data_IF_020286818081
#
_entry.id   IF_020286818081
#
_cell.length_a   1.000
_cell.length_b   1.000
_cell.length_c   1.000
_cell.angle_alpha   90.00
_cell.angle_beta   90.00
_cell.angle_gamma   90.00
#
_symmetry.space_group_name_H-M   'P 1'
#
loop_
_entity.id
_entity.type
_entity.pdbx_description
1 polymer ?
#
# COMPACT_ATOMS: atom_id res chain seq x y z
N UNK A 1 -37.86 3.59 41.01
CA UNK A 1 -37.58 3.22 42.41
C UNK A 1 -38.66 1.35 42.77
N UNK A 2 -37.13 0.93 43.14
CA UNK A 2 -36.84 0.36 44.10
C UNK A 2 -36.88 -0.82 43.60
N UNK A 3 -36.14 -1.95 43.04
CA UNK A 3 -35.95 -3.10 43.29
C UNK A 3 -34.56 -3.85 43.78
N UNK A 4 -34.01 -2.81 44.32
CA UNK A 4 -32.40 -2.98 45.31
C UNK A 4 -32.96 -4.17 46.70
N UNK A 5 -34.17 -3.81 47.17
CA UNK A 5 -34.28 -3.98 48.44
C UNK A 5 -34.50 -5.53 48.60
N UNK A 6 -34.33 -6.48 47.38
CA UNK A 6 -34.86 -8.05 47.79
C UNK A 6 -33.29 -8.96 47.55
N UNK A 7 -32.54 -8.46 47.11
CA UNK A 7 -31.26 -8.94 46.84
C UNK A 7 -30.07 -8.34 47.29
N UNK A 8 -30.41 -8.22 48.79
CA UNK A 8 -29.19 -7.59 49.45
C UNK A 8 -29.49 -7.66 50.71
N UNK A 9 -30.04 -8.69 51.35
CA UNK A 9 -29.79 -8.81 53.04
C UNK A 9 -29.00 -8.83 53.78
N UNK A 10 -28.13 -8.29 54.69
CA UNK A 10 -26.80 -8.15 55.29
C UNK A 10 -27.08 -9.70 56.38
N UNK A 11 -25.78 -9.79 55.59
CA UNK A 11 -25.24 -11.33 56.65
C UNK A 11 -25.77 -11.80 58.27
N UNK A 12 -25.58 -9.90 58.73
CA UNK A 12 -25.68 -9.85 60.16
C UNK A 12 -27.10 -10.03 60.50
N UNK A 13 -28.03 -9.43 59.70
CA UNK A 13 -29.66 -9.45 59.85
C UNK A 13 -29.84 -11.36 59.58
N UNK A 14 -29.71 -12.24 58.87
CA UNK A 14 -29.63 -13.32 58.38
C UNK A 14 -29.56 -14.23 59.75
N UNK A 15 -28.06 -13.94 59.90
CA UNK A 15 -27.85 -14.23 61.46
C UNK A 15 -28.39 -14.26 62.68
N UNK A 16 -28.99 -13.35 63.22
CA UNK A 16 -29.56 -12.42 63.96
C UNK A 16 -31.30 -13.36 63.91
N UNK A 17 -31.82 -13.33 63.00
CA UNK A 17 -33.02 -14.14 62.34
C UNK A 17 -33.01 -15.66 62.46
N UNK A 18 -31.75 -16.54 62.07
CA UNK A 18 -31.48 -17.51 61.90
C UNK A 18 -32.14 -18.55 63.75
N UNK A 19 -31.79 -18.29 64.85
CA UNK A 19 -32.74 -18.70 65.82
C UNK A 19 -34.30 -18.50 66.22
N UNK A 20 -35.15 -17.71 65.46
CA UNK A 20 -36.16 -17.85 65.27
C UNK A 20 -36.86 -18.52 64.13
N UNK A 21 -36.06 -18.68 63.62
CA UNK A 21 -36.34 -19.72 62.08
C UNK A 21 -36.06 -21.16 62.55
N UNK A 22 -35.45 -21.69 63.70
CA UNK A 22 -34.86 -22.54 63.83
C UNK A 22 -36.04 -23.23 65.44
N UNK A 23 -36.89 -22.49 65.53
CA UNK A 23 -37.79 -22.86 66.79
C UNK A 23 -39.30 -22.89 66.24
N UNK A 24 -39.28 -23.90 67.12
CA UNK A 24 -40.74 -24.41 66.50
C UNK A 24 -41.62 -24.02 66.28
N UNK A 25 -42.29 -23.39 67.42
CA UNK A 25 -43.22 -22.01 67.91
C UNK A 25 -43.59 -20.91 67.26
N UNK A 26 -42.22 -21.03 65.94
CA UNK A 26 -42.26 -19.90 65.07
C UNK A 26 -42.46 -20.82 63.70
N UNK A 27 -43.84 -21.38 63.71
CA UNK A 27 -43.76 -21.77 61.98
C UNK A 27 -45.23 -21.44 62.08
N UNK A 28 -45.50 -21.31 60.45
CA UNK A 28 -46.78 -20.93 59.56
C UNK A 28 -47.97 -21.43 60.63
N UNK A 29 -48.09 -23.11 60.86
CA UNK A 29 -48.82 -23.74 61.64
C UNK A 29 -49.46 -23.37 62.84
N UNK A 30 -48.34 -23.61 63.79
CA UNK A 30 -48.26 -22.67 65.14
C UNK A 30 -48.98 -21.46 65.33
N UNK A 31 -48.52 -20.19 64.58
CA UNK A 31 -48.69 -19.33 64.96
C UNK A 31 -50.46 -19.05 64.41
N UNK A 32 -50.75 -19.32 63.22
CA UNK A 32 -52.14 -19.85 62.56
C UNK A 32 -53.05 -20.14 63.57
N UNK A 33 -52.71 -20.60 64.73
CA UNK A 33 -53.75 -20.98 65.78
C UNK A 33 -54.13 -19.80 66.70
N UNK A 34 -53.01 -19.19 67.16
CA UNK A 34 -53.09 -17.58 67.84
C UNK A 34 -53.46 -16.39 67.23
N UNK A 35 -52.88 -15.90 66.15
CA UNK A 35 -53.10 -14.87 64.95
C UNK A 35 -52.83 -15.25 63.33
N UNK A 36 -54.21 -15.14 62.33
CA UNK A 36 -54.73 -15.42 61.45
C UNK A 36 -53.32 -14.57 60.22
N UNK A 37 -53.68 -13.13 61.02
CA UNK A 37 -52.69 -12.22 60.34
C UNK A 37 -51.40 -12.24 60.76
N UNK A 38 -50.85 -12.69 61.90
CA UNK A 38 -49.33 -12.85 62.01
C UNK A 38 -48.81 -14.25 61.43
N UNK A 39 -49.65 -14.91 60.67
CA UNK A 39 -49.33 -15.82 59.87
C UNK A 39 -48.78 -15.28 58.28
N UNK A 40 -49.42 -14.55 57.79
CA UNK A 40 -48.75 -14.02 56.69
C UNK A 40 -47.51 -13.21 56.61
N UNK A 41 -46.90 -12.56 58.18
CA UNK A 41 -45.91 -11.85 58.43
C UNK A 41 -44.80 -13.20 58.64
N UNK A 42 -45.21 -14.20 59.21
CA UNK A 42 -44.15 -15.37 59.69
C UNK A 42 -43.69 -15.89 57.81
N UNK A 43 -44.95 -16.34 57.18
CA UNK A 43 -44.14 -16.73 56.10
C UNK A 43 -43.41 -16.10 55.06
N UNK A 44 -43.85 -15.05 55.17
CA UNK A 44 -42.69 -14.19 54.46
C UNK A 44 -41.29 -13.81 55.08
N UNK A 45 -41.05 -13.96 56.21
CA UNK A 45 -39.84 -13.56 57.12
C UNK A 45 -39.18 -15.37 56.76
N UNK A 46 -39.64 -16.52 56.39
CA UNK A 46 -39.13 -17.51 56.55
C UNK A 46 -39.21 -17.48 54.97
N UNK A 47 -39.49 -17.06 53.92
CA UNK A 47 -39.67 -17.29 52.59
C UNK A 47 -38.30 -16.18 52.54
N UNK A 48 -38.23 -15.23 52.77
CA UNK A 48 -37.05 -14.03 52.92
C UNK A 48 -35.87 -14.97 53.10
N UNK A 49 -35.84 -15.13 54.13
CA UNK A 49 -34.91 -16.25 54.63
C UNK A 49 -34.29 -17.38 53.75
N UNK A 50 -35.24 -18.20 52.99
CA UNK A 50 -35.06 -18.72 52.30
C UNK A 50 -34.73 -18.29 50.84
N UNK A 51 -35.04 -17.12 50.58
CA UNK A 51 -34.81 -16.73 49.32
C UNK A 51 -33.21 -16.34 49.11
N UNK A 52 -32.86 -15.60 50.65
CA UNK A 52 -31.51 -15.34 50.55
C UNK A 52 -30.22 -16.41 50.43
N UNK A 53 -30.42 -17.39 50.81
CA UNK A 53 -29.54 -18.67 50.29
C UNK A 53 -29.44 -19.49 48.97
N UNK A 54 -31.40 -19.22 48.00
CA UNK A 54 -30.90 -19.49 47.33
C UNK A 54 -30.28 -18.85 46.07
N UNK A 55 -30.58 -17.33 46.38
CA UNK A 55 -30.03 -15.78 45.83
C UNK A 55 -28.67 -16.11 45.91
N UNK A 56 -28.19 -16.64 46.95
CA UNK A 56 -26.34 -16.65 47.31
C UNK A 56 -26.18 -18.12 46.27
N UNK A 57 -26.79 -19.27 46.16
CA UNK A 57 -26.31 -20.17 45.64
C UNK A 57 -26.63 -19.87 43.65
N UNK A 58 -27.24 -19.48 43.96
CA UNK A 58 -27.84 -19.00 42.16
C UNK A 58 -27.10 -17.76 41.50
N UNK A 59 -26.83 -17.22 42.29
CA UNK A 59 -25.90 -15.49 42.14
C UNK A 59 -24.31 -16.11 41.25
N UNK A 60 -23.42 -16.98 41.32
CA UNK A 60 -22.50 -17.82 40.55
C UNK A 60 -23.22 -18.36 39.40
N UNK A 61 -24.34 -19.12 38.77
CA UNK A 61 -24.68 -19.32 37.94
C UNK A 61 -25.60 -18.38 36.99
N UNK A 62 -26.17 -17.25 37.70
CA UNK A 62 -26.46 -16.08 36.81
C UNK A 62 -24.88 -15.36 36.47
N UNK A 63 -23.73 -15.48 36.81
CA UNK A 63 -22.50 -14.55 36.42
C UNK A 63 -22.04 -14.97 35.57
N UNK A 64 -21.50 -16.81 35.49
CA UNK A 64 -21.51 -17.63 34.82
C UNK A 64 -22.34 -17.79 33.03
N UNK A 65 -23.62 -17.50 33.41
CA UNK A 65 -24.71 -17.68 32.17
C UNK A 65 -24.30 -15.75 31.75
N UNK A 66 -23.90 -14.80 32.13
CA UNK A 66 -23.85 -13.40 31.60
C UNK A 66 -22.53 -13.69 30.99
N UNK A 67 -21.15 -14.26 31.93
CA UNK A 67 -20.05 -13.89 31.03
C UNK A 67 -20.50 -15.00 29.55
N UNK A 68 -21.20 -16.38 29.82
CA UNK A 68 -20.93 -17.07 28.70
C UNK A 68 -22.40 -16.53 27.41
N UNK A 69 -23.13 -15.17 27.83
CA UNK A 69 -23.65 -14.73 27.04
C UNK A 69 -22.69 -13.64 26.13
N UNK A 70 -21.82 -12.86 26.96
CA UNK A 70 -21.10 -11.80 26.61
C UNK A 70 -19.86 -12.34 25.66
N UNK A 71 -19.07 -13.77 25.97
CA UNK A 71 -18.82 -14.29 24.78
C UNK A 71 -19.23 -14.97 23.89
N UNK A 72 -20.25 -15.29 23.56
CA UNK A 72 -21.17 -15.82 22.69
C UNK A 72 -21.28 -14.47 22.00
N UNK A 73 -21.78 -13.25 22.49
CA UNK A 73 -21.80 -12.14 21.45
C UNK A 73 -21.00 -11.93 20.65
N UNK A 74 -19.80 -11.46 21.44
CA UNK A 74 -18.43 -11.46 21.05
C UNK A 74 -18.40 -12.67 19.81
N UNK A 75 -18.21 -13.75 19.99
CA UNK A 75 -17.95 -14.69 19.24
C UNK A 75 -19.04 -14.46 17.54
N UNK A 76 -20.14 -14.21 17.88
CA UNK A 76 -21.38 -14.05 17.05
C UNK A 76 -20.56 -13.00 16.05
N UNK A 77 -20.26 -11.79 16.53
CA UNK A 77 -19.81 -10.27 15.80
C UNK A 77 -18.96 -11.04 15.04
N UNK A 78 -17.78 -12.01 15.31
CA UNK A 78 -16.57 -12.28 14.94
C UNK A 78 -16.56 -12.92 13.57
N UNK A 79 -17.85 -14.33 13.73
CA UNK A 79 -18.43 -14.60 12.70
C UNK A 79 -19.50 -13.81 11.49
N UNK A 80 -19.71 -12.76 12.23
CA UNK A 80 -20.67 -12.27 11.24
C UNK A 80 -19.14 -11.17 10.56
N UNK A 81 -18.21 -11.02 10.99
CA UNK A 81 -17.60 -9.95 10.05
C UNK A 81 -16.14 -10.72 9.55
N UNK A 82 -16.21 -12.23 9.88
CA UNK A 82 -15.35 -12.93 8.97
C UNK A 82 -16.50 -13.67 7.48
N UNK A 83 -18.15 -13.82 7.56
CA UNK A 83 -18.46 -14.05 7.08
C UNK A 83 -18.64 -12.99 5.94
N UNK A 84 -18.96 -11.94 6.27
CA UNK A 84 -18.36 -10.39 5.51
C UNK A 84 -17.52 -10.58 4.38
N UNK A 85 -16.27 -10.96 5.17
CA UNK A 85 -15.12 -10.64 4.67
C UNK A 85 -14.68 -11.49 3.45
N UNK A 86 -15.51 -12.92 3.82
CA UNK A 86 -15.97 -14.33 2.87
C UNK A 86 -16.24 -13.61 1.46
N UNK A 87 -17.58 -12.98 2.04
CA UNK A 87 -18.46 -12.55 0.77
C UNK A 87 -17.80 -11.67 -0.35
N UNK A 88 -16.94 -10.33 0.40
CA UNK A 88 -16.32 -9.19 -0.86
C UNK A 88 -14.96 -10.29 -1.33
N UNK A 89 -14.35 -11.32 -1.37
CA UNK A 89 -13.17 -11.72 -1.41
C UNK A 89 -13.93 -12.91 -2.59
N UNK A 90 -15.58 -13.46 -2.32
CA UNK A 90 -16.22 -14.17 -3.24
C UNK A 90 -16.56 -13.23 -4.67
N UNK A 91 -17.03 -12.21 -4.69
CA UNK A 91 -17.51 -11.16 -5.34
C UNK A 91 -16.40 -10.24 -5.91
N UNK A 92 -15.04 -9.96 -5.60
CA UNK A 92 -13.90 -10.03 -5.90
C UNK A 92 -13.42 -11.07 -6.96
N UNK A 93 -13.35 -11.86 -6.58
CA UNK A 93 -13.12 -13.48 -7.77
C UNK A 93 -14.01 -13.58 -8.94
N UNK A 94 -15.42 -13.47 -8.48
CA UNK A 94 -16.49 -13.35 -9.30
C UNK A 94 -16.35 -12.18 -10.45
N UNK A 95 -15.30 -11.27 -10.24
CA UNK A 95 -15.46 -9.72 -10.77
C UNK A 95 -14.16 -9.92 -11.48
N UNK A 96 -13.50 -10.83 -11.02
CA UNK A 96 -12.04 -10.90 -11.55
C UNK A 96 -11.89 -12.10 -12.93
N UNK A 97 -13.14 -13.29 -12.69
CA UNK A 97 -13.27 -14.23 -13.08
C UNK A 97 -14.17 -13.59 -14.53
N UNK A 98 -14.50 -12.81 -14.16
CA UNK A 98 -15.98 -11.86 -15.48
C UNK A 98 -15.04 -11.35 -16.31
N UNK A 99 -13.59 -10.50 -15.39
CA UNK A 99 -12.44 -9.67 -16.84
C UNK A 99 -12.05 -10.98 -16.80
N UNK A 100 -11.23 -11.66 -16.57
CA UNK A 100 -10.53 -12.63 -16.83
C UNK A 100 -11.48 -13.46 -18.91
N UNK A 101 -12.79 -13.75 -18.59
CA UNK A 101 -13.37 -14.12 -19.76
C UNK A 101 -13.29 -13.09 -20.50
N UNK A 102 -13.38 -11.70 -20.22
CA UNK A 102 -13.74 -10.99 -21.56
C UNK A 102 -12.38 -10.83 -21.51
N UNK A 103 -10.98 -10.53 -21.29
CA UNK A 103 -9.67 -10.73 -21.81
C UNK A 103 -9.50 -11.99 -22.98
N UNK A 104 -10.04 -13.18 -22.21
CA UNK A 104 -9.86 -14.13 -23.52
C UNK A 104 -10.69 -14.06 -24.86
N UNK A 105 -12.29 -13.95 -24.57
CA UNK A 105 -12.44 -13.17 -25.78
C UNK A 105 -12.41 -12.87 -26.68
N UNK A 106 -11.68 -11.53 -26.15
CA UNK A 106 -11.23 -10.25 -26.84
C UNK A 106 -9.50 -11.18 -27.64
N UNK A 107 -9.01 -11.69 -26.96
CA UNK A 107 -7.47 -12.56 -27.26
C UNK A 107 -7.92 -13.17 -28.31
N UNK A 108 -9.29 -13.86 -28.48
CA UNK A 108 -9.51 -14.89 -29.21
C UNK A 108 -10.15 -14.10 -30.14
N UNK A 109 -10.65 -13.32 -30.32
CA UNK A 109 -11.45 -12.34 -31.36
C UNK A 109 -9.97 -11.59 -32.39
N UNK A 110 -9.42 -11.33 -31.25
CA UNK A 110 -7.53 -10.70 -32.19
C UNK A 110 -6.76 -11.63 -32.73
N UNK A 111 -7.15 -12.93 -32.15
CA UNK A 111 -6.44 -14.26 -33.08
C UNK A 111 -6.81 -14.71 -34.27
N UNK A 112 -8.16 -14.72 -33.99
CA UNK A 112 -8.80 -14.75 -35.32
C UNK A 112 -9.01 -13.62 -36.46
N UNK A 113 -8.62 -12.40 -36.06
CA UNK A 113 -8.65 -11.30 -36.82
C UNK A 113 -7.40 -11.19 -37.55
N UNK A 114 -6.14 -11.86 -36.62
CA UNK A 114 -4.96 -11.49 -37.23
C UNK A 114 -4.71 -12.87 -37.96
N UNK A 115 -5.17 -14.57 -38.21
CA UNK A 115 -5.46 -15.02 -39.19
C UNK A 115 -6.17 -15.08 -39.89
N UNK A 116 -6.62 -14.11 -40.13
CA UNK A 116 -8.00 -13.99 -41.57
C UNK A 116 -7.01 -12.72 -42.21
N UNK A 117 -6.02 -11.76 -41.37
CA UNK A 117 -5.08 -10.87 -41.81
C UNK A 117 -4.17 -11.87 -42.84
N UNK A 118 -3.92 -12.61 -42.19
CA UNK A 118 -2.52 -13.45 -42.71
C UNK A 118 -2.71 -14.22 -43.93
N UNK A 119 -4.26 -14.75 -43.70
CA UNK A 119 -4.97 -15.48 -45.08
C UNK A 119 -5.03 -14.60 -46.16
N UNK A 120 -5.86 -12.89 -45.94
CA UNK A 120 -5.61 -12.39 -46.79
C UNK A 120 -4.26 -11.35 -47.48
N UNK A 121 -3.38 -11.28 -46.41
CA UNK A 121 -1.70 -11.03 -47.19
C UNK A 121 -1.57 -12.01 -47.95
N UNK A 122 -1.57 -13.99 -47.90
CA UNK A 122 -0.96 -14.64 -48.38
C UNK A 122 -1.62 -14.52 -49.43
N UNK A 123 -3.23 -14.81 -49.78
CA UNK A 123 -3.98 -14.51 -50.91
C UNK A 123 -3.15 -13.10 -51.89
N UNK A 124 -2.96 -12.22 -50.97
CA UNK A 124 -2.56 -10.77 -52.32
C UNK A 124 -1.05 -11.09 -52.50
N UNK A 125 -0.72 -11.79 -52.34
CA UNK A 125 1.11 -12.14 -51.97
C UNK A 125 1.29 -13.50 -52.94
N UNK A 126 -0.18 -13.83 -52.95
CA UNK A 126 -0.24 -15.22 -54.79
C UNK A 126 -0.47 -14.32 -56.12
N UNK A 127 -1.40 -13.57 -55.86
CA UNK A 127 -1.98 -12.43 -56.60
C UNK A 127 -0.43 -11.25 -57.28
N UNK A 128 0.44 -11.28 -56.19
CA UNK A 128 1.87 -10.45 -56.93
C UNK A 128 2.64 -10.95 -57.46
N UNK A 129 2.27 -12.28 -56.86
CA UNK A 129 3.50 -13.71 -57.94
C UNK A 129 3.05 -13.68 -59.42
N UNK A 130 1.63 -14.17 -59.35
CA UNK A 130 0.82 -14.01 -60.35
C UNK A 130 0.66 -13.40 -61.48
N UNK A 131 1.10 -11.98 -61.17
CA UNK A 131 1.08 -10.57 -61.89
C UNK A 131 2.65 -10.58 -62.42
N UNK A 132 3.47 -10.77 -61.44
CA UNK A 132 4.87 -10.82 -62.09
C UNK A 132 5.24 -11.81 -63.54
N UNK A 133 4.68 -13.02 -63.48
CA UNK A 133 4.84 -14.02 -63.99
C UNK A 133 4.02 -14.40 -65.31
N UNK A 134 3.65 -12.86 -65.79
CA UNK A 134 2.71 -12.90 -67.20
C UNK A 134 3.92 -13.02 -68.29
N UNK A 135 3.77 -14.04 -69.20
CA UNK A 135 4.81 -14.44 -70.11
C UNK A 135 5.44 -13.38 -71.08
N UNK A 136 6.85 -13.56 -70.60
CA UNK A 136 8.10 -12.69 -71.54
C UNK A 136 7.98 -13.24 -73.15
N UNK A 137 6.94 -12.11 -73.99
CA UNK A 137 7.71 -11.60 -75.30
C UNK A 137 6.05 -11.74 -76.20
N UNK A 138 6.09 -10.34 -76.77
CA UNK A 138 5.89 -9.90 -77.70
C UNK A 138 6.22 -8.50 -77.80
N UNK A 139 7.32 -7.53 -77.96
CA UNK A 139 7.70 -6.17 -78.27
C UNK A 139 6.77 -5.92 -79.93
N UNK A 140 5.74 -5.18 -79.84
CA UNK A 140 5.43 -5.02 -81.48
C UNK A 140 5.90 -3.54 -81.73
N UNK A 141 6.64 -3.66 -82.79
CA UNK A 141 7.23 -2.47 -83.31
C UNK A 141 6.46 -1.73 -84.67
N UNK A 142 5.60 -0.44 -83.28
CA UNK A 142 5.22 0.17 -84.28
C UNK A 142 4.56 1.87 -84.18
N UNK A 143 5.24 1.99 -82.75
CA UNK A 143 5.24 3.16 -82.57
C UNK A 143 6.63 3.72 -81.73
N UNK A 144 7.40 4.15 -82.82
CA UNK A 144 8.74 5.21 -83.15
C UNK A 144 8.12 6.14 -82.95
N UNK A 145 7.28 7.27 -82.35
CA UNK A 145 7.66 8.89 -82.96
C UNK A 145 5.94 9.79 -82.26
N UNK A 146 6.45 9.33 -81.13
CA UNK A 146 5.76 10.97 -80.37
C UNK A 146 5.90 10.75 -78.93
N UNK A 147 7.14 11.09 -77.87
CA UNK A 147 7.31 11.86 -76.94
C UNK A 147 5.81 12.50 -76.83
N UNK A 148 4.92 12.56 -76.13
CA UNK A 148 3.77 13.69 -76.07
C UNK A 148 3.81 13.34 -74.26
N UNK A 149 3.51 14.03 -73.42
CA UNK A 149 3.52 14.09 -72.07
C UNK A 149 2.19 13.73 -71.79
N UNK A 150 1.94 12.33 -71.09
CA UNK A 150 0.76 12.74 -70.45
C UNK A 150 1.12 12.34 -68.72
N UNK A 151 0.72 13.70 -67.68
CA UNK A 151 0.95 13.10 -66.93
C UNK A 151 -0.03 12.46 -66.22
N UNK A 152 0.58 11.07 -66.01
CA UNK A 152 -0.40 9.98 -65.16
C UNK A 152 -0.82 10.68 -63.70
N UNK A 153 -1.76 11.30 -63.44
CA UNK A 153 -2.29 11.47 -62.16
C UNK A 153 -3.02 10.44 -61.58
N UNK A 154 -2.14 9.45 -60.55
CA UNK A 154 -1.82 8.73 -59.97
C UNK A 154 -2.89 8.80 -58.56
N UNK A 155 -4.02 8.43 -58.41
CA UNK A 155 -5.20 8.90 -57.25
C UNK A 155 -4.62 8.44 -56.41
N UNK A 156 -4.60 9.08 -54.99
CA UNK A 156 -3.69 8.85 -53.68
C UNK A 156 -4.00 7.83 -52.81
N UNK A 157 -4.87 7.12 -53.23
CA UNK A 157 -5.98 5.97 -52.56
C UNK A 157 -5.14 4.66 -52.48
N UNK A 158 -4.54 4.48 -53.70
CA UNK A 158 -3.98 3.13 -53.88
C UNK A 158 -2.81 2.55 -52.87
N UNK A 159 -2.24 3.75 -52.14
CA UNK A 159 -1.10 3.53 -51.35
C UNK A 159 -1.27 3.47 -49.72
N UNK A 160 -2.18 3.73 -49.41
CA UNK A 160 -2.86 3.79 -47.79
C UNK A 160 -3.09 2.62 -47.37
N UNK A 161 -2.99 1.33 -48.22
CA UNK A 161 -3.31 -0.13 -48.04
C UNK A 161 -1.66 -0.71 -47.55
N UNK A 162 -0.78 -0.20 -48.78
CA UNK A 162 0.67 -0.59 -48.64
C UNK A 162 1.67 0.12 -47.15
N UNK A 163 1.42 1.23 -47.12
CA UNK A 163 1.79 1.65 -45.75
C UNK A 163 1.46 1.41 -44.53
N UNK A 164 -0.02 0.69 -44.68
CA UNK A 164 -0.39 0.41 -43.27
C UNK A 164 -0.51 -1.15 -43.10
N UNK A 165 -0.11 -1.73 -43.96
CA UNK A 165 0.60 -3.34 -43.83
C UNK A 165 2.36 -3.41 -43.50
N UNK A 166 3.02 -2.02 -44.39
CA UNK A 166 4.45 -1.68 -44.13
C UNK A 166 4.52 -1.36 -42.19
N UNK A 167 3.78 -0.42 -42.16
CA UNK A 167 3.34 0.30 -40.36
C UNK A 167 2.78 -1.02 -39.92
N UNK A 168 2.19 -1.98 -39.95
CA UNK A 168 2.13 -3.45 -39.17
C UNK A 168 3.03 -4.12 -39.09
N UNK A 169 4.28 -4.05 -40.27
CA UNK A 169 5.29 -4.96 -40.33
C UNK A 169 5.99 -4.64 -39.91
N UNK A 170 6.46 -3.01 -39.55
CA UNK A 170 7.21 -2.35 -38.94
C UNK A 170 7.13 -3.06 -37.33
N UNK A 171 6.39 -2.50 -36.90
CA UNK A 171 5.30 -2.74 -35.30
C UNK A 171 5.80 -4.46 -34.93
N UNK A 172 5.62 -5.47 -36.02
CA UNK A 172 6.02 -6.47 -35.56
C UNK A 172 7.28 -6.50 -35.29
N UNK A 173 7.74 -6.04 -36.30
CA UNK A 173 9.88 -6.48 -35.99
C UNK A 173 9.73 -5.79 -34.78
N UNK A 174 9.28 -4.33 -34.22
CA UNK A 174 9.32 -3.89 -33.66
C UNK A 174 9.10 -4.32 -31.72
N UNK A 175 7.94 -4.96 -32.44
CA UNK A 175 7.38 -6.08 -30.64
C UNK A 175 8.44 -7.31 -30.79
N UNK A 176 8.82 -7.54 -31.69
CA UNK A 176 9.51 -8.86 -31.80
C UNK A 176 11.11 -8.61 -30.78
N UNK A 177 11.94 -7.44 -31.34
CA UNK A 177 13.08 -6.95 -30.24
C UNK A 177 12.22 -6.52 -29.12
N UNK A 178 11.47 -6.19 -28.62
CA UNK A 178 10.76 -5.77 -27.82
C UNK A 178 10.86 -7.22 -26.34
N UNK A 179 10.38 -8.43 -27.03
CA UNK A 179 10.07 -9.30 -26.47
C UNK A 179 11.53 -10.10 -26.16
N UNK A 180 12.40 -10.09 -27.32
CA UNK A 180 13.88 -10.60 -26.58
C UNK A 180 14.61 -9.52 -26.14
N UNK A 181 14.52 -8.35 -26.30
CA UNK A 181 15.07 -7.04 -25.06
C UNK A 181 14.38 -7.32 -23.56
N UNK A 182 13.46 -7.85 -24.04
CA UNK A 182 12.75 -8.24 -22.20
C UNK A 182 12.80 -9.64 -21.83
N UNK A 183 13.25 -10.59 -22.62
CA UNK A 183 14.05 -11.68 -22.34
C UNK A 183 15.48 -12.05 -22.10
N UNK A 184 16.24 -11.26 -22.20
CA UNK A 184 17.42 -10.67 -22.14
C UNK A 184 17.48 -9.85 -20.45
N UNK A 185 16.57 -9.28 -20.57
CA UNK A 185 16.69 -8.17 -19.28
C UNK A 185 15.90 -9.36 -17.94
N UNK A 186 15.26 -10.28 -18.43
CA UNK A 186 14.24 -11.14 -17.00
C UNK A 186 15.59 -11.97 -16.99
N UNK A 187 16.94 -12.53 -17.58
CA UNK A 187 17.52 -13.59 -17.00
C UNK A 187 18.31 -12.95 -16.51
N UNK A 188 18.84 -11.69 -16.71
CA UNK A 188 19.75 -10.45 -16.04
C UNK A 188 19.38 -9.58 -14.52
N UNK A 189 17.94 -9.66 -14.57
CA UNK A 189 17.15 -9.11 -13.52
C UNK A 189 17.69 -8.83 -12.23
N UNK A 190 18.28 -10.27 -11.57
CA UNK A 190 18.38 -10.81 -10.54
C UNK A 190 19.65 -9.69 -10.18
N UNK A 191 20.65 -9.92 -10.32
CA UNK A 191 21.93 -9.27 -10.33
C UNK A 191 21.45 -7.80 -10.34
N UNK A 192 20.95 -6.94 -10.99
CA UNK A 192 20.48 -5.54 -11.49
C UNK A 192 19.63 -4.94 -10.23
N UNK A 193 18.71 -5.71 -9.87
CA UNK A 193 17.63 -5.72 -8.58
C UNK A 193 18.89 -6.02 -7.38
N UNK A 194 19.36 -6.47 -7.68
CA UNK A 194 20.48 -6.90 -6.19
C UNK A 194 21.54 -5.70 -5.71
N UNK A 195 21.94 -4.97 -7.14
CA UNK A 195 22.77 -3.69 -6.89
C UNK A 195 21.70 -2.94 -6.76
N UNK A 196 20.57 -2.54 -7.44
CA UNK A 196 19.81 -1.83 -7.07
C UNK A 196 19.03 -1.19 -5.89
N UNK A 197 18.59 -2.68 -4.89
CA UNK A 197 18.20 -2.70 -3.42
C UNK A 197 19.19 -1.85 -2.95
N UNK A 198 20.94 -2.49 -2.94
CA UNK A 198 21.69 -2.26 -2.37
C UNK A 198 22.11 -0.77 -2.23
N UNK A 199 21.61 -0.11 -3.61
CA UNK A 199 21.78 0.96 -3.94
C UNK A 199 20.88 2.18 -3.12
N UNK A 200 19.77 1.75 -3.02
CA UNK A 200 18.56 2.52 -2.07
C UNK A 200 18.57 2.49 -0.55
N UNK A 201 19.34 0.56 -0.58
CA UNK A 201 19.84 0.91 1.47
C UNK A 201 21.02 1.02 1.62
N UNK A 202 21.95 1.20 1.09
CA UNK A 202 23.45 2.15 1.78
C UNK A 202 23.71 3.29 1.30
N UNK A 203 23.57 3.37 -0.28
CA UNK A 203 24.38 4.52 -1.13
C UNK A 203 23.84 5.57 -0.75
N UNK A 204 22.13 5.85 -0.44
CA UNK A 204 21.73 7.35 0.34
C UNK A 204 22.45 8.20 0.78
N UNK A 205 23.47 8.10 2.01
CA UNK A 205 24.08 8.55 2.63
C UNK A 205 25.74 9.75 2.37
N UNK A 206 25.94 8.88 0.96
CA UNK A 206 27.51 9.06 0.42
C UNK A 206 27.55 10.07 -0.74
N UNK A 207 28.47 10.72 -1.02
CA UNK A 207 28.80 11.28 -2.12
C UNK A 207 28.91 10.61 -3.47
N UNK A 208 28.54 10.90 -4.98
CA UNK A 208 28.48 10.04 -6.37
C UNK A 208 30.07 9.31 -6.36
N UNK A 209 30.87 10.35 -5.63
CA UNK A 209 32.35 9.63 -6.16
C UNK A 209 32.70 8.04 -5.07
N UNK A 210 31.77 8.48 -4.12
CA UNK A 210 32.32 6.98 -3.43
C UNK A 210 31.06 6.12 -3.62
N UNK A 211 29.78 6.64 -4.47
CA UNK A 211 29.01 5.85 -4.36
C UNK A 211 29.30 5.06 -5.89
N UNK A 212 30.15 5.47 -6.94
CA UNK A 212 30.78 5.00 -7.95
C UNK A 212 31.76 3.65 -7.37
N UNK A 213 32.80 4.02 -6.71
CA UNK A 213 33.77 3.38 -5.95
C UNK A 213 33.04 1.88 -5.48
N UNK A 214 32.11 2.11 -4.83
CA UNK A 214 31.62 0.71 -3.78
C UNK A 214 30.59 0.04 -4.85
N UNK A 215 30.04 1.20 -5.84
CA UNK A 215 29.16 0.06 -7.05
C UNK A 215 30.36 -0.84 -7.89
N UNK A 216 31.36 -0.13 -8.54
CA UNK A 216 32.19 -0.87 -9.30
C UNK A 216 33.22 -2.03 -8.52
N UNK A 217 32.83 -2.29 -7.14
CA UNK A 217 33.24 -2.91 -6.37
C UNK A 217 31.89 -3.97 -6.39
N UNK A 218 30.43 -3.89 -6.18
CA UNK A 218 29.62 -4.39 -6.07
C UNK A 218 29.62 -5.39 -7.73
N UNK A 219 29.52 -4.32 -8.62
CA UNK A 219 29.52 -5.18 -9.77
C UNK A 219 30.91 -6.38 -10.01
N UNK A 220 31.82 -5.73 -9.59
CA UNK A 220 32.86 -7.44 -9.64
C UNK A 220 32.82 -8.67 -8.85
N UNK A 221 31.88 -8.39 -7.49
CA UNK A 221 31.53 -9.64 -6.81
C UNK A 221 30.52 -10.01 -7.36
N UNK A 222 29.83 -9.11 -8.04
CA UNK A 222 28.30 -10.07 -8.86
C UNK A 222 29.35 -10.93 -10.45
N UNK A 223 30.34 -10.33 -10.89
CA UNK A 223 30.87 -11.51 -12.17
C UNK A 223 31.61 -12.69 -11.25
N UNK A 224 32.68 -12.16 -9.76
CA UNK A 224 33.09 -13.37 -9.28
C UNK A 224 31.98 -14.63 -8.57
N UNK A 225 30.76 -14.25 -8.72
CA UNK A 225 29.99 -15.08 -7.86
C UNK A 225 29.06 -15.87 -8.89
N UNK A 226 29.17 -15.36 -10.38
CA UNK A 226 28.52 -15.89 -11.48
C UNK A 226 27.34 -15.60 -11.31
N UNK A 227 26.87 -14.46 -10.88
CA UNK A 227 25.59 -14.12 -10.69
C UNK A 227 25.15 -13.11 -12.53
N UNK A 228 23.91 -13.63 -12.92
CA UNK A 228 23.27 -13.31 -14.07
C UNK A 228 23.40 -11.81 -13.63
N UNK A 229 23.59 -10.41 -14.63
CA UNK A 229 23.47 -9.41 -14.39
C UNK A 229 23.86 -8.68 -16.16
N UNK A 230 22.76 -7.43 -16.62
CA UNK A 230 22.97 -6.43 -17.79
C UNK A 230 24.38 -6.00 -17.30
N UNK A 231 25.09 -5.86 -18.80
CA UNK A 231 26.75 -5.24 -18.42
C UNK A 231 26.57 -4.07 -17.75
N UNK A 232 25.83 -2.85 -17.50
CA UNK A 232 26.21 -2.22 -16.61
C UNK A 232 24.84 -1.52 -16.20
N UNK A 233 24.81 -2.50 -14.84
CA UNK A 233 23.54 -2.18 -14.02
C UNK A 233 23.30 -1.09 -13.42
N UNK A 234 22.58 -0.04 -14.02
CA UNK A 234 22.39 0.98 -13.03
C UNK A 234 21.02 1.17 -12.34
N UNK A 235 20.79 1.67 -10.86
CA UNK A 235 20.10 2.25 -10.02
C UNK A 235 18.97 2.91 -11.55
N UNK A 236 19.06 3.93 -11.96
CA UNK A 236 17.93 4.24 -12.91
C UNK A 236 17.28 3.70 -14.11
N UNK A 237 18.30 2.41 -14.61
CA UNK A 237 17.85 1.69 -15.73
C UNK A 237 16.90 0.70 -15.01
N UNK A 238 17.04 0.31 -13.90
CA UNK A 238 16.64 -0.99 -13.21
C UNK A 238 15.35 -0.40 -12.32
N UNK A 239 14.97 1.08 -11.65
CA UNK A 239 13.78 1.57 -10.86
C UNK A 239 13.60 2.71 -11.28
N UNK A 240 14.64 3.38 -12.09
CA UNK A 240 14.21 4.61 -12.64
C UNK A 240 12.49 4.68 -13.55
N UNK A 241 11.67 4.88 -13.33
CA UNK A 241 10.73 5.35 -14.32
C UNK A 241 10.86 7.02 -15.44
N UNK A 242 11.35 6.80 -16.30
CA UNK A 242 11.64 8.13 -16.94
C UNK A 242 10.30 9.22 -16.97
N UNK A 243 9.04 8.83 -16.84
CA UNK A 243 8.09 9.71 -16.66
C UNK A 243 8.03 10.37 -15.71
N UNK A 244 7.98 9.45 -14.16
CA UNK A 244 8.70 10.03 -13.22
C UNK A 244 9.36 10.96 -13.20
N UNK A 245 10.77 10.53 -13.65
CA UNK A 245 11.95 11.37 -13.56
C UNK A 245 11.47 12.69 -14.15
N UNK A 246 10.88 12.86 -14.79
CA UNK A 246 10.63 14.03 -15.83
C UNK A 246 9.94 14.81 -14.99
N UNK A 247 8.72 14.52 -14.22
CA UNK A 247 7.72 15.14 -13.34
C UNK A 247 8.55 16.22 -12.38
N UNK A 248 9.95 14.88 -11.32
CA UNK A 248 10.53 15.41 -11.02
C UNK A 248 11.52 16.67 -11.31
N UNK A 249 12.02 16.36 -12.41
CA UNK A 249 12.32 17.75 -13.20
C UNK A 249 12.09 19.12 -13.03
N UNK A 250 10.38 18.63 -13.59
CA UNK A 250 9.41 19.93 -13.46
C UNK A 250 9.37 20.35 -12.53
N UNK A 251 9.36 19.57 -11.27
CA UNK A 251 9.30 20.27 -10.00
C UNK A 251 10.08 20.81 -9.28
N UNK A 252 11.32 21.14 -10.28
CA UNK A 252 12.70 21.67 -9.50
C UNK A 252 13.99 20.59 -9.29
N UNK A 253 13.88 19.47 -9.22
CA UNK A 253 14.71 18.41 -9.44
C UNK A 253 16.20 18.25 -9.90
N UNK A 254 17.18 19.06 -10.38
CA UNK A 254 18.38 19.04 -10.79
C UNK A 254 18.27 17.72 -11.89
N UNK A 255 18.92 17.68 -12.96
CA UNK A 255 19.15 16.53 -14.36
C UNK A 255 20.68 16.05 -14.22
N UNK A 256 21.30 15.97 -13.06
CA UNK A 256 22.28 15.26 -12.83
C UNK A 256 21.85 14.22 -11.78
N UNK A 257 22.79 13.11 -12.43
CA UNK A 257 23.18 11.97 -11.93
C UNK A 257 22.78 11.45 -10.46
N UNK A 258 22.96 12.32 -9.62
CA UNK A 258 23.00 12.18 -8.36
C UNK A 258 21.78 12.59 -7.87
N UNK A 259 20.88 13.35 -8.08
CA UNK A 259 19.78 13.83 -7.67
C UNK A 259 19.03 12.82 -8.32
N UNK A 260 19.23 12.70 -9.88
CA UNK A 260 18.01 11.23 -9.96
C UNK A 260 18.06 10.23 -9.40
N UNK A 261 19.14 9.84 -9.06
CA UNK A 261 19.24 8.67 -7.81
C UNK A 261 19.02 8.85 -6.50
N UNK A 262 19.02 9.82 -5.88
CA UNK A 262 18.77 10.71 -4.82
C UNK A 262 16.69 10.51 -4.50
N UNK A 263 16.33 10.77 -5.82
CA UNK A 263 15.06 10.85 -6.23
C UNK A 263 14.20 9.40 -6.28
N UNK A 264 14.75 8.58 -6.66
CA UNK A 264 14.66 7.23 -6.95
C UNK A 264 15.22 6.26 -5.72
N UNK A 265 15.71 6.65 -4.85
CA UNK A 265 15.96 6.82 -3.80
C UNK A 265 14.76 6.81 -2.60
N UNK A 266 14.36 8.00 -2.87
CA UNK A 266 13.61 8.35 -2.28
C UNK A 266 12.14 7.80 -2.37
N UNK A 267 11.52 7.12 -3.51
CA UNK A 267 10.85 6.78 -4.20
C UNK A 267 10.64 5.50 -3.88
N UNK A 268 11.66 4.65 -3.20
CA UNK A 268 11.77 3.42 -2.99
C UNK A 268 11.90 3.15 -1.64
N UNK A 269 12.46 4.16 -0.83
CA UNK A 269 12.76 3.90 0.47
C UNK A 269 11.30 3.35 1.40
N UNK A 270 11.75 2.75 2.05
CA UNK A 270 10.72 1.83 2.86
C UNK A 270 10.55 2.93 4.23
N UNK A 271 11.37 3.33 4.81
CA UNK A 271 11.76 3.97 5.90
C UNK A 271 11.76 5.61 5.28
N UNK A 272 10.95 6.94 6.20
CA UNK A 272 11.26 8.00 6.07
C UNK A 272 12.27 8.44 5.39
N UNK A 273 12.76 9.25 4.52
CA UNK A 273 13.80 10.12 3.92
C UNK A 273 14.15 11.40 4.99
N UNK A 274 14.94 11.39 5.06
CA UNK A 274 16.24 12.69 5.47
C UNK A 274 17.07 13.19 5.16
N UNK A 275 17.12 14.22 4.40
CA UNK A 275 17.77 14.94 3.18
C UNK A 275 18.67 15.38 3.83
N UNK A 276 19.90 15.60 3.34
CA UNK A 276 20.90 16.64 4.00
C UNK A 276 21.48 17.40 2.73
N UNK A 277 20.35 18.49 2.91
CA UNK A 277 20.85 19.87 2.31
C UNK A 277 21.04 20.86 2.66
N UNK A 278 22.34 21.64 2.90
CA UNK A 278 22.88 22.95 3.17
C UNK A 278 21.94 23.80 1.78
N UNK A 279 21.53 23.51 0.85
CA UNK A 279 21.47 24.70 -0.06
C UNK A 279 19.63 24.67 -0.86
N UNK A 280 19.16 23.96 0.45
CA UNK A 280 17.85 23.52 0.39
C UNK A 280 17.12 23.61 -0.89
N UNK A 281 17.91 22.48 -1.96
CA UNK A 281 17.12 22.06 -3.23
C UNK A 281 16.39 21.30 -2.85
N UNK A 282 16.45 20.17 -2.10
CA UNK A 282 15.20 19.15 -1.68
C UNK A 282 13.93 19.57 -1.29
N UNK A 283 14.58 20.29 -0.33
CA UNK A 283 13.33 20.95 0.62
C UNK A 283 12.22 22.06 -0.70
N UNK A 284 12.95 22.88 -1.87
CA UNK A 284 12.15 23.25 -2.65
C UNK A 284 11.61 22.39 -3.75
N UNK A 285 12.30 20.85 -3.89
CA UNK A 285 11.96 19.92 -4.84
C UNK A 285 10.46 19.50 -4.54
N UNK A 286 10.67 18.91 -2.96
CA UNK A 286 9.35 17.93 -2.04
C UNK A 286 8.52 19.43 -2.11
N UNK A 287 8.44 20.43 -1.54
CA UNK A 287 7.71 21.47 -1.94
C UNK A 287 6.75 21.80 -3.13
N UNK A 288 7.50 21.90 -4.28
CA UNK A 288 6.56 21.78 -5.54
C UNK A 288 5.96 20.56 -6.10
N UNK A 289 6.75 19.70 -5.44
CA UNK A 289 6.26 17.76 -6.14
C UNK A 289 4.45 18.01 -5.07
N UNK A 290 4.47 17.99 -3.81
CA UNK A 290 3.52 17.75 -3.31
C UNK A 290 2.67 18.83 -2.83
N UNK A 291 2.89 20.03 -3.75
CA UNK A 291 1.97 21.15 -3.94
C UNK A 291 0.39 21.01 -3.83
N UNK A 292 0.36 19.87 -4.92
CA UNK A 292 -1.70 19.76 -5.01
C UNK A 292 -1.75 18.81 -3.77
N UNK A 293 -1.37 18.11 -3.56
CA UNK A 293 -1.16 17.83 -2.28
C UNK A 293 -1.49 17.94 -1.15
N UNK A 294 -1.55 19.06 -0.79
CA UNK A 294 -1.63 19.70 0.29
C UNK A 294 -0.89 19.59 1.86
N UNK A 295 0.64 20.02 1.32
CA UNK A 295 1.80 19.80 1.85
C UNK A 295 1.84 19.96 3.49
N UNK A 296 1.90 20.06 4.39
CA UNK A 296 1.70 20.97 5.49
C UNK A 296 4.00 21.01 6.01
N UNK A 297 3.80 22.39 6.48
CA UNK A 297 5.66 22.11 6.79
C UNK A 297 5.79 22.92 7.53
N UNK A 298 6.43 22.06 8.60
CA UNK A 298 6.02 22.79 9.81
C UNK A 298 8.08 22.60 11.00
N UNK A 299 8.23 23.12 11.54
CA UNK A 299 9.74 22.77 12.30
C UNK A 299 9.50 21.94 13.95
N UNK A 300 10.79 21.46 14.28
CA UNK A 300 10.85 21.00 15.54
C UNK A 300 10.69 22.58 16.74
N UNK A 301 11.14 23.53 16.08
CA UNK A 301 10.83 24.83 16.90
C UNK A 301 9.38 24.90 17.10
N UNK A 302 8.76 24.77 16.53
CA UNK A 302 7.17 25.30 16.44
C UNK A 302 6.26 25.17 17.47
N UNK A 303 5.40 25.48 18.39
CA UNK A 303 5.29 25.42 19.87
C UNK A 303 3.60 24.05 19.48
N UNK A 304 3.38 24.18 18.24
CA UNK A 304 2.11 23.64 18.20
C UNK A 304 2.22 22.35 16.71
N UNK A 305 3.36 21.95 16.81
CA UNK A 305 4.19 21.41 15.26
C UNK A 305 3.35 19.55 15.54
N UNK A 306 4.17 19.05 16.90
CA UNK A 306 2.83 17.63 17.05
C UNK A 306 1.28 17.90 16.71
N UNK A 307 0.73 18.79 17.05
CA UNK A 307 -0.73 18.58 16.76
C UNK A 307 -0.85 18.76 15.32
N UNK A 308 -0.06 19.64 14.79
CA UNK A 308 0.30 19.52 13.53
C UNK A 308 0.33 18.73 12.46
N UNK A 309 1.07 17.54 12.91
CA UNK A 309 1.81 16.31 12.55
C UNK A 309 0.45 15.86 12.59
N UNK A 310 -0.23 15.58 14.09
CA UNK A 310 -1.47 14.63 14.73
C UNK A 310 -2.70 14.83 13.00
N UNK A 311 -2.89 15.91 12.64
CA UNK A 311 -3.89 16.28 11.72
C UNK A 311 -3.35 15.89 10.37
N UNK A 312 -1.93 15.80 10.40
CA UNK A 312 -1.31 15.21 8.79
C UNK A 312 -1.85 13.86 8.95
N UNK A 313 -1.35 13.04 10.02
CA UNK A 313 -1.36 11.76 10.10
C UNK A 313 -3.08 10.99 9.71
N UNK A 314 -3.82 11.84 10.85
CA UNK A 314 -5.65 11.62 10.47
C UNK A 314 -6.33 11.72 9.25
N UNK A 315 -4.99 12.72 8.35
CA UNK A 315 -6.11 13.12 7.10
C UNK A 315 -4.95 12.72 6.09
N UNK A 316 -4.06 12.35 6.14
CA UNK A 316 -3.24 11.63 5.35
C UNK A 316 -2.40 12.71 4.32
N UNK A 317 -2.44 13.88 4.97
CA UNK A 317 -1.70 14.83 4.48
C UNK A 317 -0.06 14.73 4.31
N UNK A 318 0.29 14.68 3.21
CA UNK A 318 2.03 14.70 3.25
C UNK A 318 2.79 15.95 4.18
N UNK A 319 3.45 15.54 4.94
CA UNK A 319 4.34 16.75 5.72
C UNK A 319 5.60 16.96 5.29
N UNK A 320 6.42 18.02 5.92
CA UNK A 320 7.79 18.13 5.85
C UNK A 320 8.27 18.75 7.23
N UNK A 321 9.19 18.33 7.30
CA UNK A 321 9.84 18.73 8.33
C UNK A 321 11.49 19.16 8.53
N UNK A 322 11.18 20.80 8.76
CA UNK A 322 12.16 21.36 8.20
C UNK A 322 13.52 21.81 9.06
N UNK A 323 14.33 22.14 8.82
CA UNK A 323 15.53 22.34 9.96
C UNK A 323 16.28 21.76 11.15
N UNK A 324 16.09 20.00 11.22
CA UNK A 324 16.00 19.20 11.92
C UNK A 324 17.40 19.15 12.15
N UNK A 325 18.25 19.06 13.53
CA UNK A 325 19.54 18.90 14.09
C UNK A 325 20.24 17.58 14.11
N UNK A 326 20.84 17.29 14.74
CA UNK A 326 21.45 16.17 15.21
C UNK A 326 20.40 15.34 16.12
N UNK A 327 19.69 15.87 16.29
CA UNK A 327 18.57 15.16 17.21
C UNK A 327 17.25 15.44 16.92
N UNK A 328 16.52 14.34 17.29
CA UNK A 328 15.24 14.08 16.98
C UNK A 328 14.50 14.05 18.31
N UNK A 329 13.36 15.02 18.37
CA UNK A 329 12.39 14.80 19.20
C UNK A 329 11.56 13.07 19.52
N UNK A 330 12.18 12.47 20.52
CA UNK A 330 11.73 11.29 21.24
C UNK A 330 10.11 10.82 20.88
N UNK A 331 9.88 12.29 21.18
CA UNK A 331 6.91 12.22 20.69
C UNK A 331 7.74 11.81 19.01
N UNK A 332 8.46 11.72 17.65
CA UNK A 332 8.35 10.95 17.00
C UNK A 332 8.66 9.80 16.80
N UNK A 333 9.87 9.12 17.42
CA UNK A 333 9.13 7.86 17.31
C UNK A 333 8.23 6.91 17.16
N UNK A 334 7.41 6.54 17.56
CA UNK A 334 6.09 5.99 17.27
C UNK A 334 5.31 6.13 15.49
N UNK A 335 6.38 7.51 14.96
CA UNK A 335 6.07 8.10 13.41
C UNK A 335 6.89 7.11 12.45
N UNK A 336 8.22 7.43 13.35
CA UNK A 336 9.64 7.43 12.78
C UNK A 336 9.25 5.58 11.82
N UNK A 337 8.81 4.90 13.02
CA UNK A 337 9.10 3.57 12.82
C UNK A 337 7.68 3.01 12.39
N UNK A 338 6.87 4.29 12.04
CA UNK A 338 5.34 3.30 11.91
C UNK A 338 4.66 2.46 13.09
N UNK A 339 4.86 2.50 13.91
CA UNK A 339 4.20 1.86 14.99
C UNK A 339 2.65 1.72 15.00
N UNK A 340 2.22 1.23 14.15
CA UNK A 340 0.51 1.18 13.95
C UNK A 340 0.30 0.25 14.64
N UNK A 341 -0.98 -0.08 15.38
CA UNK A 341 -1.98 -0.82 15.28
C UNK A 341 -3.02 -0.72 15.28
N UNK A 342 -4.49 -2.01 15.23
CA UNK A 342 -5.52 -2.26 15.42
C UNK A 342 -6.22 -1.79 16.16
N UNK A 343 -7.10 -0.54 16.14
CA UNK A 343 -7.73 -0.88 17.12
C UNK A 343 -9.60 -0.56 16.86
N UNK A 344 -10.49 -1.75 17.46
CA UNK A 344 -11.98 -1.58 16.68
C UNK A 344 -11.65 -1.58 15.36
N UNK A 345 -11.16 -2.09 14.75
CA UNK A 345 -11.04 -2.34 13.12
C UNK A 345 -10.41 -1.26 12.69
N UNK A 346 -9.94 -0.02 13.14
CA UNK A 346 -9.35 0.58 12.26
C UNK A 346 -7.48 0.63 12.44
N UNK A 347 -6.70 1.19 11.56
CA UNK A 347 -5.58 1.03 11.81
C UNK A 347 -4.93 2.69 12.36
N UNK A 348 -4.74 2.46 13.69
CA UNK A 348 -4.48 3.71 14.61
C UNK A 348 -2.68 3.45 15.30
N UNK A 349 -2.07 5.04 15.62
CA UNK A 349 -1.00 5.32 16.04
C UNK A 349 -1.10 5.84 16.99
N UNK A 350 -0.21 5.97 18.52
CA UNK A 350 0.14 6.40 19.24
C UNK A 350 0.74 7.64 19.67
N UNK A 351 0.73 8.61 20.06
CA UNK A 351 1.51 9.38 20.08
C UNK A 351 1.96 10.31 21.11
N UNK A 352 2.94 9.99 21.98
CA UNK A 352 2.71 10.31 23.19
C UNK A 352 1.15 9.97 23.66
N UNK A 353 0.49 10.47 24.70
CA UNK A 353 -0.70 10.45 25.10
C UNK A 353 -1.95 9.64 24.28
N UNK A 354 -1.94 10.78 23.01
CA UNK A 354 -2.95 10.38 21.88
C UNK A 354 -3.09 9.46 20.78
N UNK A 355 -4.42 8.83 20.78
CA UNK A 355 -4.19 7.80 19.82
C UNK A 355 -5.17 8.00 18.67
N UNK A 356 -4.49 8.23 17.43
CA UNK A 356 -4.38 9.03 16.14
C UNK A 356 -5.03 7.98 15.12
N UNK A 357 -6.26 7.98 14.46
CA UNK A 357 -6.12 7.01 13.32
C UNK A 357 -4.99 7.14 12.15
N UNK A 358 -5.21 6.22 11.47
CA UNK A 358 -3.69 6.36 10.71
C UNK A 358 -4.24 6.01 9.11
N UNK A 359 -3.50 6.93 8.34
CA UNK A 359 -3.94 7.08 7.17
C UNK A 359 -2.65 6.25 6.03
N UNK A 360 -3.16 5.65 5.10
CA UNK A 360 -2.28 5.10 4.41
C UNK A 360 -1.40 5.96 3.58
N UNK A 361 -1.83 6.50 3.20
CA UNK A 361 -1.34 7.81 2.37
C UNK A 361 -0.51 8.79 2.70
N UNK A 362 -0.51 8.87 4.03
CA UNK A 362 -0.03 9.97 4.80
C UNK A 362 1.60 9.49 4.47
N UNK A 363 2.48 10.74 4.42
CA UNK A 363 4.28 10.84 3.61
C UNK A 363 4.89 11.74 5.05
N UNK A 364 6.18 11.25 4.88
CA UNK A 364 7.17 12.35 5.81
C UNK A 364 8.23 12.57 5.18
N UNK A 365 8.61 13.96 5.29
CA UNK A 365 9.83 14.45 4.49
C UNK A 365 10.50 14.96 5.58
N UNK A 366 11.90 14.61 5.69
CA UNK A 366 12.87 15.36 6.48
C UNK A 366 13.75 16.39 6.23
N UNK A 367 14.32 17.28 6.60
CA UNK A 367 15.28 17.62 5.98
C UNK A 367 16.49 18.48 6.42
N UNK A 368 18.02 18.73 6.69
CA UNK A 368 18.40 19.61 7.85
C UNK A 368 19.61 20.58 6.46
N UNK A 369 19.74 21.62 6.97
CA UNK A 369 20.64 22.32 6.54
C UNK A 369 21.96 22.82 6.97
N UNK A 370 22.43 21.57 8.12
CA UNK A 370 23.64 21.18 8.45
C UNK A 370 24.35 20.37 7.15
N UNK A 371 25.49 21.11 6.92
CA UNK A 371 25.90 20.26 5.61
C UNK A 371 26.49 18.94 5.57
N UNK A 372 27.49 18.87 7.53
CA UNK A 372 28.03 17.63 7.26
C UNK A 372 27.52 17.71 8.90
N UNK A 373 26.29 16.81 9.34
CA UNK A 373 25.61 16.28 10.78
C UNK A 373 26.43 14.68 11.22
N UNK A 374 26.21 14.68 11.98
CA UNK A 374 27.05 13.23 12.69
C UNK A 374 25.87 13.04 13.70
N UNK A 375 25.29 11.74 12.54
CA UNK A 375 23.96 11.10 12.98
C UNK A 375 24.48 10.26 13.82
N UNK A 376 23.65 9.43 14.96
CA UNK A 376 23.80 8.41 16.02
C UNK A 376 23.32 7.20 15.44
N UNK A 377 23.95 6.23 15.59
CA UNK A 377 23.73 5.00 14.84
C UNK A 377 21.92 4.44 14.95
N UNK A 378 21.60 4.96 15.90
CA UNK A 378 20.20 4.75 15.96
C UNK A 378 19.24 5.35 14.71
N UNK A 379 19.44 7.16 14.57
CA UNK A 379 18.74 7.58 13.60
C UNK A 379 19.21 7.19 12.26
N UNK A 380 20.28 6.61 12.49
CA UNK A 380 20.61 5.97 10.94
C UNK A 380 19.96 4.31 10.63
N UNK A 381 19.37 3.77 11.77
CA UNK A 381 18.45 2.43 11.75
C UNK A 381 17.33 3.01 11.46
N UNK A 382 16.72 4.13 12.06
CA UNK A 382 15.36 4.69 12.02
C UNK A 382 14.46 5.43 10.55
N UNK A 383 15.85 5.98 9.75
CA UNK A 383 15.54 6.75 8.98
C UNK A 383 17.00 6.02 7.71
N UNK A 384 16.09 6.69 6.17
CA UNK A 384 17.31 7.01 5.26
C UNK A 384 17.49 8.23 5.18
N UNK A 385 19.04 8.22 5.48
CA UNK A 385 19.80 9.41 5.39
C UNK A 385 20.03 9.06 3.57
N UNK A 386 19.28 10.49 3.07
CA UNK A 386 19.73 11.03 1.74
C UNK A 386 20.63 12.02 2.03
N UNK A 387 22.35 12.62 0.84
CA UNK A 387 23.06 12.91 1.06
C UNK A 387 22.43 14.01 -0.19
N UNK A 388 22.21 15.25 -0.43
CA UNK A 388 22.16 16.17 -1.13
C UNK A 388 22.99 17.15 -1.08
N UNK A 389 24.24 17.44 -0.63
CA UNK A 389 25.35 18.02 -0.90
C UNK A 389 25.76 18.47 -2.36
N UNK A 390 25.75 19.32 -2.69
CA UNK A 390 26.89 19.58 -4.58
C UNK A 390 28.08 19.77 -3.75
N UNK A 391 28.58 18.33 -4.71
CA UNK A 391 30.00 17.99 -4.57
C UNK A 391 30.36 19.38 -5.56
N UNK A 392 31.51 20.08 -5.37
CA UNK A 392 32.38 20.92 -6.28
C UNK A 392 32.81 20.53 -7.23
N UNK A 393 32.98 21.12 -8.12
CA UNK A 393 33.19 20.31 -10.19
C UNK A 393 34.69 20.10 -9.70
#
# INVERSE_FOLDING_TARGET
>A
MGHKGRDNIGETVIKAIQPYIDNEEFQPAAIAKVSKACTSICQWVRAMHKYHFVAKAVEPKRQALREAQDDLEVTQRILEEAKQRLHEVEDGIATMQAKYRECIAKKEELELKCEQCEQRLGRADKVRVSLQAGPAGVVCPRWAGRAQVVGASQSPSHWLPLQLINGLSDERVRWQETVENLEHTLDNIFGDVLVAAGFVAYLGPFTGQYRTVLYDSWVKQLTTHHIPHTSEPTLIGTLGNPVKIRLWQIAGLPNDTLSVENGVINQFSQRWTHFIDPQSQANKWIKNMEKDSGLDVFKLSDRDFLRSMENAIRFGKPCLLENVGEELDPALEPVLLKQTYKQQGNTVLKLGDTVIPYHEDFRMYITTKLPNPHYTPEISTKLTLINFTLSPR
#
